data_IF_193815567419
#
_entry.id   IF_193815567419
#
_cell.length_a   1.000
_cell.length_b   1.000
_cell.length_c   1.000
_cell.angle_alpha   90.00
_cell.angle_beta   90.00
_cell.angle_gamma   90.00
#
_symmetry.space_group_name_H-M   'P 1'
#
loop_
_entity.id
_entity.type
_entity.pdbx_description
1 polymer ?
#
# COMPACT_ATOMS: atom_id res chain seq x y z
N UNK A 1 -8.86 -19.63 -15.00
CA UNK A 1 -7.89 -18.75 -14.24
C UNK A 1 -7.51 -17.59 -14.55
N UNK A 2 -8.54 -16.51 -14.24
CA UNK A 2 -8.56 -15.26 -14.84
C UNK A 2 -7.64 -14.52 -13.48
N UNK A 3 -6.43 -14.43 -13.87
CA UNK A 3 -5.59 -13.34 -12.99
C UNK A 3 -5.92 -11.89 -12.75
N UNK A 4 -6.28 -11.74 -11.39
CA UNK A 4 -6.48 -10.83 -10.94
C UNK A 4 -5.73 -9.54 -11.11
N UNK A 5 -5.33 -9.38 -12.51
CA UNK A 5 -4.24 -8.22 -13.06
C UNK A 5 -4.72 -6.85 -12.56
N UNK A 6 -6.71 -6.76 -12.31
CA UNK A 6 -7.46 -5.68 -12.15
C UNK A 6 -7.08 -4.78 -11.40
N UNK A 7 -6.26 -5.50 -10.34
CA UNK A 7 -6.52 -5.12 -8.84
C UNK A 7 -5.09 -4.51 -8.17
N UNK A 8 -3.76 -4.60 -8.94
CA UNK A 8 -2.67 -4.31 -8.76
C UNK A 8 -2.66 -3.14 -8.44
N UNK A 9 -2.98 -2.33 -8.66
CA UNK A 9 -3.16 -0.43 -9.06
C UNK A 9 -4.14 -0.31 -7.39
N UNK A 10 -4.77 -1.22 -6.59
CA UNK A 10 -5.46 -0.84 -6.05
C UNK A 10 -5.11 -1.06 -4.21
N UNK A 11 -5.06 -0.60 -3.18
CA UNK A 11 -4.61 -0.28 -2.04
C UNK A 11 -5.05 -1.49 -1.30
N UNK A 12 -4.67 -2.71 -0.73
CA UNK A 12 -5.15 -3.97 0.06
C UNK A 12 -6.22 -3.13 1.12
N UNK A 13 -6.13 -2.50 1.81
CA UNK A 13 -6.50 -1.69 3.11
C UNK A 13 -7.89 -0.95 2.79
N UNK A 14 -7.64 0.14 1.60
CA UNK A 14 -8.55 0.49 1.33
C UNK A 14 -9.46 0.85 0.27
N UNK A 15 -8.87 0.07 -0.76
CA UNK A 15 -9.20 -0.64 -2.20
C UNK A 15 -9.47 0.61 -3.10
N UNK A 16 -8.99 2.08 -2.64
CA UNK A 16 -8.44 2.91 -3.17
C UNK A 16 -7.07 3.10 -4.34
N UNK A 17 -6.98 3.89 -5.06
CA UNK A 17 -5.85 3.83 -5.99
C UNK A 17 -4.06 3.85 -5.08
N UNK A 18 -3.34 2.51 -5.10
CA UNK A 18 -2.12 2.92 -4.41
C UNK A 18 -0.77 3.06 -4.78
N UNK A 19 -1.21 3.92 -6.14
CA UNK A 19 -0.15 4.62 -7.02
C UNK A 19 1.65 3.92 -7.17
N UNK A 20 1.24 2.96 -7.62
CA UNK A 20 2.15 2.00 -7.71
C UNK A 20 3.03 1.66 -9.01
N UNK A 21 3.95 2.16 -8.91
CA UNK A 21 5.02 2.29 -10.44
C UNK A 21 4.90 1.25 -10.69
N UNK A 22 5.04 0.17 -10.62
CA UNK A 22 5.36 -1.34 -11.33
C UNK A 22 3.66 -1.91 -11.74
N UNK A 23 3.11 -1.45 -11.09
CA UNK A 23 1.52 -1.58 -11.17
C UNK A 23 0.81 -0.81 -12.58
N UNK A 24 2.11 0.36 -12.78
CA UNK A 24 2.00 1.04 -14.25
C UNK A 24 3.06 0.84 -15.13
N UNK A 25 3.68 -0.15 -15.23
CA UNK A 25 4.81 -0.13 -15.69
C UNK A 25 6.14 0.27 -15.43
N UNK A 26 6.07 1.29 -14.65
CA UNK A 26 6.96 2.20 -14.34
C UNK A 26 8.61 1.18 -13.48
N UNK A 27 9.19 2.15 -13.47
CA UNK A 27 11.00 1.38 -12.45
C UNK A 27 10.04 1.56 -11.14
N UNK A 28 10.67 0.64 -9.95
CA UNK A 28 9.73 0.45 -8.51
C UNK A 28 10.73 1.77 -7.87
N UNK A 29 11.85 2.76 -8.44
CA UNK A 29 12.49 3.74 -7.63
C UNK A 29 11.30 4.57 -8.01
N UNK A 30 10.57 4.47 -8.75
CA UNK A 30 9.67 6.17 -9.45
C UNK A 30 8.29 5.44 -8.50
N UNK A 31 8.36 4.94 -7.75
CA UNK A 31 7.44 4.33 -6.51
C UNK A 31 7.06 5.21 -5.56
N UNK A 32 6.07 6.24 -4.87
CA UNK A 32 5.63 6.79 -4.13
C UNK A 32 6.33 6.08 -2.46
N UNK A 33 6.30 4.65 -2.51
CA UNK A 33 6.81 4.47 -1.46
C UNK A 33 8.36 4.53 -1.03
N UNK A 34 9.20 4.14 -2.42
CA UNK A 34 10.72 4.07 -2.08
C UNK A 34 11.08 5.56 -1.54
N UNK A 35 10.25 6.25 -1.74
CA UNK A 35 10.94 7.41 -0.96
C UNK A 35 10.52 8.42 0.54
N UNK A 36 9.46 7.38 0.76
CA UNK A 36 8.79 7.88 1.84
C UNK A 36 9.30 6.63 2.85
N UNK A 37 8.64 7.26 4.21
CA UNK A 37 9.14 6.84 5.32
C UNK A 37 7.83 5.80 5.64
N UNK A 38 7.58 4.55 5.66
CA UNK A 38 6.38 4.17 5.78
C UNK A 38 6.10 3.25 6.91
N UNK A 39 4.68 3.39 7.29
CA UNK A 39 4.44 3.08 8.98
C UNK A 39 4.33 1.48 8.93
N UNK A 40 5.24 1.24 9.55
CA UNK A 40 5.76 -0.26 9.78
C UNK A 40 4.13 -1.03 10.21
N UNK A 41 3.26 -0.29 11.12
CA UNK A 41 2.07 -0.98 11.30
C UNK A 41 0.84 -1.32 10.33
N UNK A 42 1.23 -0.24 8.97
CA UNK A 42 0.28 -0.78 8.04
C UNK A 42 0.42 -1.70 7.08
N UNK A 43 2.19 -1.66 7.10
CA UNK A 43 2.90 -2.54 6.62
C UNK A 43 2.38 -4.26 6.52
N UNK A 44 2.52 -4.42 8.44
CA UNK A 44 1.94 -5.65 8.83
C UNK A 44 0.68 -6.13 8.26
N UNK A 45 -0.69 -4.79 8.68
CA UNK A 45 -1.46 -5.09 8.35
C UNK A 45 -2.17 -5.72 6.70
N UNK A 46 -1.61 -4.69 5.95
CA UNK A 46 -1.39 -5.03 4.73
C UNK A 46 -1.23 -6.81 4.07
N UNK A 47 0.07 -6.92 5.16
CA UNK A 47 0.71 -8.25 5.01
C UNK A 47 -0.26 -9.40 5.80
N UNK A 48 -0.99 -8.89 6.50
CA UNK A 48 -2.07 -9.70 7.20
C UNK A 48 -3.15 -10.71 6.50
N UNK A 49 -3.46 -9.72 5.55
CA UNK A 49 -5.03 -9.69 4.62
C UNK A 49 -4.38 -10.97 3.62
N UNK A 50 -5.63 -11.36 3.52
CA UNK A 50 -5.24 -12.93 2.39
C UNK A 50 -5.45 -12.52 1.28
N UNK A 51 -4.47 -13.52 0.28
CA UNK A 51 -4.27 -12.50 -1.15
C UNK A 51 -3.33 -12.54 -1.74
N UNK A 52 -3.21 -12.00 -3.00
CA UNK A 52 -1.96 -11.34 -3.42
C UNK A 52 -1.18 -10.66 -2.44
N UNK A 53 0.22 -10.31 -2.41
CA UNK A 53 0.89 -9.21 -2.20
C UNK A 53 0.66 -8.14 -2.80
N UNK A 54 -0.13 -7.09 -2.67
CA UNK A 54 -0.47 -5.37 -3.10
C UNK A 54 0.44 -4.41 -2.18
N UNK A 55 0.78 -3.23 -3.05
CA UNK A 55 0.91 -1.86 -2.41
C UNK A 55 -0.13 -1.17 -1.80
N UNK A 56 0.43 -0.62 -1.22
CA UNK A 56 -0.59 -0.22 -0.16
C UNK A 56 -0.73 2.06 -0.69
N UNK A 57 -1.77 2.35 -0.32
CA UNK A 57 -1.43 3.82 -0.78
C UNK A 57 -0.69 4.85 0.22
N UNK A 58 -0.83 6.13 0.24
CA UNK A 58 0.33 7.03 0.64
C UNK A 58 -0.71 7.42 1.91
N UNK A 59 -1.96 7.52 1.65
CA UNK A 59 -2.88 7.95 2.99
C UNK A 59 -3.06 6.67 3.72
N UNK A 60 -2.46 5.19 3.50
CA UNK A 60 -2.35 4.32 4.54
C UNK A 60 -0.87 3.78 4.70
N UNK A 61 -0.82 4.20 4.52
CA UNK A 61 1.30 3.94 4.35
C UNK A 61 1.90 5.03 4.54
N UNK A 62 1.54 5.89 4.94
CA UNK A 62 2.62 7.37 5.76
C UNK A 62 1.97 7.27 6.97
N UNK A 63 3.30 7.46 8.14
CA UNK A 63 3.68 7.56 9.01
C UNK A 63 2.18 8.46 9.76
N UNK A 64 0.85 8.01 10.50
CA UNK A 64 0.23 8.59 11.24
C UNK A 64 0.99 8.85 12.50
N UNK A 65 1.62 9.90 12.87
CA UNK A 65 1.61 10.26 14.23
C UNK A 65 0.60 9.90 15.02
N UNK A 66 0.92 9.03 15.92
CA UNK A 66 0.28 8.22 16.59
C UNK A 66 0.22 9.53 17.72
N UNK A 67 -1.19 10.61 17.40
CA UNK A 67 -1.73 11.01 18.37
C UNK A 67 -2.33 10.48 19.04
N UNK A 68 -1.43 10.07 20.46
CA UNK A 68 -2.05 8.79 20.93
C UNK A 68 -3.92 9.01 22.08
N UNK A 69 -4.77 8.07 21.11
CA UNK A 69 -5.82 7.93 21.69
C UNK A 69 -5.84 7.21 23.45
N UNK A 70 -5.69 7.98 24.13
CA UNK A 70 -6.18 8.07 25.66
C UNK A 70 -7.28 8.03 25.98
N UNK A 71 -8.44 6.83 25.85
CA UNK A 71 -9.63 7.08 25.95
C UNK A 71 -9.73 6.43 27.39
#
# INVERSE_FOLDING_TARGET
MTTDTANAGACPLCEGENQCAIAKGEAPQQCWCMSATLDPGALQRAAALPGERRCICAACGTIKHAQGDAG
#
